data_IF_081950590902
#
_entry.id   IF_081950590902
#
_cell.length_a   1.000
_cell.length_b   1.000
_cell.length_c   1.000
_cell.angle_alpha   90.00
_cell.angle_beta   90.00
_cell.angle_gamma   90.00
#
_symmetry.space_group_name_H-M   'P 1'
#
loop_
_entity.id
_entity.type
_entity.pdbx_description
1 polymer ?
#
# COMPACT_ATOMS: atom_id res chain seq x y z
N UNK A 1 6.03 16.02 -0.74
CA UNK A 1 4.69 15.51 -0.06
C UNK A 1 4.56 14.10 -0.39
N UNK A 2 4.41 13.28 0.78
CA UNK A 2 4.05 11.78 1.32
C UNK A 2 2.80 11.30 0.45
N UNK A 3 2.61 10.53 -0.04
CA UNK A 3 1.31 9.73 0.16
C UNK A 3 0.82 9.55 1.00
N UNK A 4 0.02 9.51 1.95
CA UNK A 4 -0.59 9.11 3.14
C UNK A 4 -2.29 9.27 3.21
N UNK A 5 -3.14 8.56 3.73
CA UNK A 5 -4.43 8.37 4.22
C UNK A 5 -4.62 9.84 5.14
N UNK A 6 -5.83 10.74 4.35
CA UNK A 6 -5.76 11.70 5.55
C UNK A 6 -6.55 12.96 3.99
N UNK A 7 -5.38 13.39 3.89
CA UNK A 7 -5.23 14.07 3.02
C UNK A 7 -4.52 14.51 1.56
N UNK A 8 -3.80 13.64 1.37
CA UNK A 8 -2.55 13.87 0.15
C UNK A 8 -3.18 12.97 -1.31
N UNK A 9 -4.27 13.07 -1.64
CA UNK A 9 -5.26 12.82 -2.77
C UNK A 9 -4.22 11.34 -3.30
N UNK A 10 -4.33 10.36 -2.89
CA UNK A 10 -3.62 8.99 -2.54
C UNK A 10 -4.48 7.83 -1.99
N UNK A 11 -4.90 6.55 -2.52
CA UNK A 11 -5.87 5.69 -2.16
C UNK A 11 -5.39 4.08 -2.83
N UNK A 12 -6.13 3.41 -2.01
CA UNK A 12 -5.77 1.62 -2.57
C UNK A 12 -6.68 1.58 -3.24
N UNK A 13 -6.56 1.63 -4.76
CA UNK A 13 -7.92 1.46 -6.01
C UNK A 13 -7.46 -0.34 -6.08
N UNK A 14 -6.87 -1.06 -5.69
CA UNK A 14 -6.84 -2.72 -5.60
C UNK A 14 -5.75 -3.20 -5.38
N UNK A 15 -6.82 -4.71 -3.95
CA UNK A 15 -5.66 -5.27 -3.73
C UNK A 15 -6.09 -6.31 -4.32
N UNK A 16 -5.36 -8.09 -4.07
CA UNK A 16 -5.67 -8.77 -4.57
C UNK A 16 -5.58 -9.79 -2.90
N UNK A 17 -5.52 -9.30 -1.67
CA UNK A 17 -6.16 -9.81 -0.67
C UNK A 17 -6.85 -8.62 0.40
N UNK A 18 -7.63 -8.86 1.27
CA UNK A 18 -8.14 -7.89 2.51
C UNK A 18 -8.38 -8.70 3.73
N UNK A 19 -7.46 -8.26 4.60
CA UNK A 19 -7.25 -8.88 5.94
C UNK A 19 -8.05 -8.28 6.87
N UNK A 20 -9.00 -8.39 7.72
CA UNK A 20 -10.03 -7.85 8.12
C UNK A 20 -9.26 -6.86 8.95
N UNK A 21 -8.34 -7.43 9.93
CA UNK A 21 -7.76 -6.70 10.80
C UNK A 21 -6.24 -5.60 10.16
N UNK A 22 -5.94 -5.96 9.07
CA UNK A 22 -4.68 -5.21 8.55
C UNK A 22 -5.19 -5.02 6.79
N UNK A 23 -6.17 -4.43 6.80
CA UNK A 23 -6.84 -4.12 5.42
C UNK A 23 -5.68 -3.39 4.24
N UNK A 24 -5.85 -3.17 3.43
CA UNK A 24 -4.55 -2.77 2.15
C UNK A 24 -4.80 -1.13 2.20
N UNK A 25 -5.55 -0.45 2.96
CA UNK A 25 -5.58 0.60 3.53
C UNK A 25 -4.55 1.72 4.56
N UNK A 26 -4.15 0.60 4.98
CA UNK A 26 -3.52 0.79 6.22
C UNK A 26 -1.87 0.62 5.66
N UNK A 27 -1.50 0.78 4.23
CA UNK A 27 -0.58 0.90 3.50
C UNK A 27 -0.10 2.53 3.37
N UNK A 28 -1.34 2.83 3.47
CA UNK A 28 -1.31 4.48 3.36
C UNK A 28 -1.27 5.28 5.01
N UNK A 29 -1.32 4.65 6.02
CA UNK A 29 -1.48 4.80 7.36
C UNK A 29 0.15 5.15 8.07
N UNK A 30 0.17 6.08 8.60
CA UNK A 30 1.30 6.22 9.60
C UNK A 30 2.21 5.96 10.63
N UNK A 31 0.74 4.97 11.42
CA UNK A 31 0.81 4.64 12.69
C UNK A 31 1.46 2.92 12.68
N UNK A 32 2.25 2.95 13.86
CA UNK A 32 2.74 1.83 14.39
C UNK A 32 2.22 0.77 14.44
N UNK A 33 2.54 -0.26 13.42
CA UNK A 33 1.70 -1.72 13.83
C UNK A 33 0.63 -1.58 12.85
N UNK A 34 0.26 -0.49 11.88
CA UNK A 34 -0.76 -0.61 10.70
C UNK A 34 0.19 -1.07 9.96
N UNK A 35 -0.67 -2.15 9.02
CA UNK A 35 0.18 -2.84 7.93
C UNK A 35 -1.33 -3.66 7.16
N UNK A 36 -0.93 -3.74 5.91
CA UNK A 36 -1.65 -5.04 5.06
C UNK A 36 -1.09 -5.95 4.93
N UNK A 37 -1.94 -7.01 4.92
CA UNK A 37 -1.35 -8.51 5.08
C UNK A 37 -1.85 -8.96 4.15
N UNK A 38 -0.92 -10.34 3.51
CA UNK A 38 -1.73 -11.50 2.36
C UNK A 38 -1.93 -12.35 3.11
N UNK A 39 -3.27 -12.76 2.48
CA UNK A 39 -3.78 -13.96 2.80
C UNK A 39 -3.20 -15.42 2.47
N UNK A 40 -2.37 -15.77 1.70
CA UNK A 40 -2.28 -16.62 1.03
C UNK A 40 -2.00 -16.40 -0.06
N UNK A 41 -1.25 -17.69 -0.59
CA UNK A 41 -0.73 -17.85 -2.24
C UNK A 41 0.00 -16.43 -2.80
N UNK A 42 0.63 -16.90 -3.85
CA UNK A 42 1.62 -15.48 -4.45
C UNK A 42 1.20 -16.03 -5.99
N UNK A 43 1.38 -15.04 -6.98
CA UNK A 43 1.42 -13.43 -6.59
C UNK A 43 0.59 -12.88 -5.88
N UNK A 44 0.88 -11.73 -4.86
CA UNK A 44 0.09 -10.39 -4.59
C UNK A 44 0.36 -9.28 -5.49
N UNK A 45 -0.51 -8.32 -5.43
CA UNK A 45 -0.98 -7.33 -6.31
C UNK A 45 -1.43 -6.28 -5.07
N UNK A 46 -1.17 -5.07 -5.17
CA UNK A 46 -1.39 -3.74 -4.61
C UNK A 46 -1.48 -2.68 -6.13
N UNK A 47 -2.58 -2.35 -5.98
CA UNK A 47 -2.55 -0.67 -6.64
C UNK A 47 -2.47 0.40 -5.85
N UNK A 48 -1.81 1.52 -5.82
CA UNK A 48 -2.25 3.17 -5.30
C UNK A 48 -2.31 3.91 -6.39
N UNK A 49 -3.17 3.99 -6.27
CA UNK A 49 -3.93 5.20 -7.80
C UNK A 49 -3.68 6.89 -6.43
N UNK A 50 -3.66 7.67 -7.37
CA UNK A 50 -3.35 9.57 -7.04
C UNK A 50 -4.57 9.98 -7.64
N UNK A 51 -4.87 11.20 -7.20
CA UNK A 51 -6.44 11.57 -7.64
C UNK A 51 -6.02 12.41 -8.71
N UNK A 52 -5.13 13.28 -9.03
CA UNK A 52 -4.48 13.80 -10.24
C UNK A 52 -3.28 13.26 -10.23
N UNK A 53 -2.52 13.37 -11.58
CA UNK A 53 -1.48 13.39 -12.10
C UNK A 53 -0.36 13.72 -11.36
N UNK A 54 0.59 12.95 -10.60
CA UNK A 54 2.09 13.92 -9.78
C UNK A 54 2.60 13.09 -10.66
N UNK A 55 4.39 14.05 -10.69
CA UNK A 55 5.66 12.92 -10.78
C UNK A 55 6.02 12.37 -9.88
N UNK A 56 6.37 10.94 -9.72
CA UNK A 56 7.05 10.22 -8.57
C UNK A 56 8.19 10.23 -8.64
N UNK A 57 9.07 11.16 -7.56
CA UNK A 57 10.45 10.97 -7.33
C UNK A 57 11.27 9.54 -6.69
N UNK A 58 9.99 9.43 -5.42
CA UNK A 58 11.30 8.62 -4.50
C UNK A 58 9.87 7.76 -4.15
N UNK A 59 9.87 6.02 -4.29
CA UNK A 59 9.16 5.52 -3.68
C UNK A 59 9.78 4.63 -2.35
N UNK A 60 9.26 4.63 -1.13
CA UNK A 60 9.77 3.73 0.06
C UNK A 60 9.00 2.70 0.24
N UNK A 61 9.35 1.50 0.37
CA UNK A 61 8.67 0.75 0.55
C UNK A 61 9.19 -0.27 2.01
N UNK A 62 8.47 -0.49 2.97
CA UNK A 62 8.85 -1.20 4.19
C UNK A 62 7.67 -2.36 4.22
N UNK A 63 8.56 -3.54 4.28
CA UNK A 63 7.65 -4.80 4.31
C UNK A 63 8.25 -5.96 5.03
N UNK A 64 7.58 -7.12 5.29
CA UNK A 64 7.98 -8.36 5.86
C UNK A 64 8.02 -9.64 5.30
N UNK A 65 8.75 -10.54 5.28
CA UNK A 65 9.07 -11.52 4.65
C UNK A 65 7.96 -11.84 2.64
N UNK A 66 8.51 -10.29 1.95
CA UNK A 66 8.72 -10.34 0.54
C UNK A 66 10.16 -10.89 0.20
N UNK A 67 10.08 -11.77 -0.95
CA UNK A 67 10.93 -12.58 -1.22
C UNK A 67 11.50 -12.03 -2.40
N UNK A 68 10.60 -10.94 -3.65
CA UNK A 68 10.74 -10.55 -4.97
C UNK A 68 9.77 -9.55 -4.89
N UNK A 69 9.70 -8.43 -4.94
CA UNK A 69 8.98 -7.11 -5.35
C UNK A 69 8.94 -6.31 -6.71
N UNK A 70 8.13 -6.58 -7.23
CA UNK A 70 8.16 -5.27 -8.30
C UNK A 70 7.07 -3.91 -8.43
N UNK A 71 7.82 -3.21 -8.94
CA UNK A 71 7.00 -1.83 -8.73
C UNK A 71 6.78 -1.22 -10.30
#
# INVERSE_FOLDING_TARGET
>A
MDCVSGSDGCFVSFATSWGKSHPPENVLDKRKGSFWITTGLFPQMLVISLDQPRKVSQIKIVTSRVKALCV
#
